data_IF_069109444586
#
_entry.id   IF_069109444586
#
_cell.length_a   1.000
_cell.length_b   1.000
_cell.length_c   1.000
_cell.angle_alpha   90.00
_cell.angle_beta   90.00
_cell.angle_gamma   90.00
#
_symmetry.space_group_name_H-M   'P 1'
#
loop_
_entity.id
_entity.type
_entity.pdbx_description
1 polymer ?
#
# COMPACT_ATOMS: atom_id res chain seq x y z
N UNK A 1 -3.31 -30.42 41.92
CA UNK A 1 -4.04 -31.08 40.96
C UNK A 1 -2.97 -30.57 39.94
N UNK A 2 -2.55 -31.36 38.83
CA UNK A 2 -1.36 -31.09 38.09
C UNK A 2 -2.00 -31.75 36.69
N UNK A 3 -1.41 -30.81 35.81
CA UNK A 3 -1.03 -31.17 34.34
C UNK A 3 -0.50 -29.53 33.84
N UNK A 4 0.70 -28.72 33.31
CA UNK A 4 1.53 -29.97 32.31
C UNK A 4 1.05 -30.13 30.88
N UNK A 5 1.08 -29.00 29.77
CA UNK A 5 1.70 -29.49 28.69
C UNK A 5 2.53 -28.73 28.16
N UNK A 6 3.45 -28.86 27.32
CA UNK A 6 4.89 -28.50 27.57
C UNK A 6 5.13 -27.40 26.48
N UNK A 7 6.34 -26.54 26.73
CA UNK A 7 6.98 -26.31 25.34
C UNK A 7 7.88 -26.95 24.69
N UNK A 8 8.50 -27.17 23.30
CA UNK A 8 9.63 -27.53 22.26
C UNK A 8 10.39 -26.53 21.92
N UNK A 9 11.46 -27.23 21.39
CA UNK A 9 12.58 -26.02 21.44
C UNK A 9 13.42 -27.26 20.41
N UNK A 10 14.27 -25.90 19.19
CA UNK A 10 14.88 -26.48 17.93
C UNK A 10 14.57 -27.64 17.77
N UNK A 11 15.00 -28.01 16.18
CA UNK A 11 16.45 -26.94 15.31
C UNK A 11 15.81 -27.29 13.56
N UNK A 12 16.22 -26.14 12.65
CA UNK A 12 16.34 -27.20 11.44
C UNK A 12 17.37 -26.00 10.54
N UNK A 13 18.44 -25.55 10.24
CA UNK A 13 18.88 -24.98 9.44
C UNK A 13 19.11 -25.06 8.33
N UNK A 14 18.59 -24.62 7.13
CA UNK A 14 19.61 -25.01 5.83
C UNK A 14 18.91 -23.54 4.75
N UNK A 15 20.01 -22.96 4.26
CA UNK A 15 20.03 -21.62 3.68
C UNK A 15 19.99 -22.12 2.07
N UNK A 16 19.77 -21.60 1.30
CA UNK A 16 19.78 -21.37 -0.22
C UNK A 16 19.93 -19.95 -0.21
N UNK A 17 20.92 -19.30 -0.80
CA UNK A 17 21.29 -18.31 -1.73
C UNK A 17 19.90 -17.29 -2.36
N UNK A 18 19.74 -16.09 -2.26
CA UNK A 18 18.66 -15.27 -2.78
C UNK A 18 19.11 -14.78 -4.23
N UNK A 19 18.14 -14.04 -4.96
CA UNK A 19 18.30 -14.06 -6.17
C UNK A 19 17.66 -12.58 -6.98
N UNK A 20 18.48 -11.56 -7.44
CA UNK A 20 17.37 -10.18 -7.37
C UNK A 20 16.67 -10.24 -8.51
N UNK A 21 15.56 -9.28 -9.11
CA UNK A 21 14.35 -9.14 -10.08
C UNK A 21 15.23 -9.36 -11.54
N UNK A 22 14.66 -10.22 -11.99
CA UNK A 22 15.13 -9.69 -13.50
C UNK A 22 13.98 -9.30 -14.14
N UNK A 23 14.49 -7.77 -15.07
CA UNK A 23 14.05 -7.14 -16.03
C UNK A 23 13.60 -7.78 -17.03
N UNK A 24 12.12 -7.47 -17.12
CA UNK A 24 11.66 -8.09 -18.74
C UNK A 24 11.58 -7.11 -19.45
N UNK A 25 12.42 -7.41 -20.91
CA UNK A 25 13.05 -6.89 -21.50
C UNK A 25 11.66 -6.94 -23.15
N UNK A 26 11.16 -6.09 -23.59
CA UNK A 26 11.38 -6.22 -24.97
C UNK A 26 11.34 -7.14 -26.06
N UNK A 27 11.50 -7.87 -26.95
CA UNK A 27 11.34 -8.14 -28.22
C UNK A 27 10.33 -8.55 -29.42
N UNK A 28 9.91 -7.43 -30.07
CA UNK A 28 9.21 -7.72 -31.36
C UNK A 28 9.66 -9.06 -32.38
N UNK A 29 8.46 -9.60 -32.77
CA UNK A 29 9.10 -10.17 -33.71
C UNK A 29 8.13 -9.87 -34.76
N UNK A 30 8.53 -9.57 -36.16
CA UNK A 30 7.75 -8.96 -36.96
C UNK A 30 7.24 -10.48 -37.74
N UNK A 31 5.96 -10.47 -38.41
CA UNK A 31 5.95 -11.19 -39.31
C UNK A 31 5.07 -10.67 -40.74
N UNK A 32 5.86 -10.90 -42.06
CA UNK A 32 5.32 -10.26 -43.35
C UNK A 32 3.75 -10.59 -43.94
N UNK A 33 2.84 -10.30 -44.70
CA UNK A 33 2.15 -10.00 -45.40
C UNK A 33 2.33 -10.28 -46.89
N UNK A 34 1.05 -10.59 -47.60
CA UNK A 34 0.77 -10.80 -48.57
C UNK A 34 0.50 -12.36 -49.17
N UNK A 35 -0.09 -12.88 -50.28
CA UNK A 35 -1.39 -11.89 -50.82
C UNK A 35 -2.44 -12.81 -51.28
N UNK A 36 -3.76 -12.67 -51.73
CA UNK A 36 -5.17 -13.05 -52.55
C UNK A 36 -4.75 -13.64 -53.59
N UNK A 37 -5.97 -14.71 -53.95
CA UNK A 37 -6.47 -14.59 -55.10
C UNK A 37 -6.67 -16.35 -55.88
N UNK A 38 -7.59 -17.01 -56.37
CA UNK A 38 -8.61 -16.79 -56.56
C UNK A 38 -9.07 -18.78 -56.58
N UNK A 39 -10.32 -18.79 -56.79
CA UNK A 39 -11.42 -20.52 -56.56
C UNK A 39 -11.69 -20.33 -58.37
N UNK A 40 -11.77 -21.73 -58.57
CA UNK A 40 -12.22 -22.47 -60.03
C UNK A 40 -13.83 -23.21 -59.70
N UNK A 41 -14.24 -23.37 -60.21
CA UNK A 41 -15.75 -23.91 -60.27
C UNK A 41 -15.87 -25.61 -60.34
N UNK A 42 -16.77 -25.90 -59.77
CA UNK A 42 -17.39 -27.36 -59.39
C UNK A 42 -17.13 -28.56 -60.41
N UNK A 43 -17.31 -29.42 -60.80
CA UNK A 43 -17.34 -30.59 -61.62
C UNK A 43 -18.50 -31.49 -61.57
N UNK A 44 -19.18 -31.80 -62.41
CA UNK A 44 -20.85 -31.87 -62.62
C UNK A 44 -20.92 -33.90 -61.95
N UNK A 45 -22.35 -33.67 -61.44
CA UNK A 45 -22.54 -35.28 -61.43
C UNK A 45 -22.59 -36.23 -62.73
N UNK A 46 -22.91 -37.92 -61.97
CA UNK A 46 -23.14 -38.64 -63.47
C UNK A 46 -24.30 -38.83 -63.37
N UNK A 47 -24.74 -38.99 -64.76
CA UNK A 47 -25.95 -39.88 -64.87
C UNK A 47 -26.42 -41.63 -64.93
N UNK A 48 -27.73 -41.79 -64.74
CA UNK A 48 -28.16 -43.17 -65.72
C UNK A 48 -29.24 -42.91 -66.97
N UNK A 49 -29.02 -43.77 -67.46
CA UNK A 49 -29.54 -43.84 -69.27
C UNK A 49 -30.75 -43.95 -69.53
N UNK A 50 -31.36 -42.93 -70.96
CA UNK A 50 -31.87 -43.38 -71.33
C UNK A 50 -33.61 -43.49 -71.31
N UNK A 51 -34.99 -43.00 -71.78
CA UNK A 51 -35.98 -42.95 -72.17
C UNK A 51 -36.35 -44.76 -73.35
N UNK A 52 -37.62 -45.06 -73.59
CA UNK A 52 -38.64 -44.15 -74.58
C UNK A 52 -39.55 -43.90 -74.16
N UNK A 53 -40.54 -43.71 -74.84
CA UNK A 53 -42.02 -43.05 -75.51
C UNK A 53 -43.02 -44.36 -75.01
N UNK A 54 -44.54 -44.06 -74.42
CA UNK A 54 -45.35 -43.25 -74.81
C UNK A 54 -46.98 -44.05 -75.02
N UNK A 55 -48.04 -43.38 -75.26
CA UNK A 55 -48.53 -42.18 -74.61
C UNK A 55 -49.74 -42.47 -74.57
N UNK A 56 -50.69 -41.63 -73.79
CA UNK A 56 -52.17 -41.43 -73.82
C UNK A 56 -53.53 -42.35 -73.41
N UNK A 57 -54.80 -41.96 -72.91
CA UNK A 57 -56.42 -41.98 -72.38
C UNK A 57 -55.97 -42.60 -71.18
N UNK A 58 -56.92 -42.17 -70.51
CA UNK A 58 -58.42 -41.33 -70.62
C UNK A 58 -59.39 -42.67 -70.05
N UNK A 59 -60.25 -42.34 -69.41
CA UNK A 59 -61.74 -43.24 -69.07
C UNK A 59 -61.66 -43.94 -68.00
N UNK A 60 -62.82 -44.62 -67.37
CA UNK A 60 -63.75 -43.94 -66.42
C UNK A 60 -64.59 -45.12 -65.30
N UNK A 61 -65.21 -44.43 -64.53
CA UNK A 61 -66.11 -44.82 -63.33
C UNK A 61 -66.08 -46.42 -62.57
N UNK A 62 -66.56 -46.12 -61.56
CA UNK A 62 -67.60 -46.56 -60.80
C UNK A 62 -66.87 -48.33 -60.21
N UNK A 63 -66.42 -48.22 -58.48
CA UNK A 63 -66.85 -48.93 -58.03
C UNK A 63 -67.37 -48.50 -56.88
N UNK A 64 -68.99 -48.52 -56.46
CA UNK A 64 -69.55 -47.88 -54.87
C UNK A 64 -70.01 -49.08 -54.01
N UNK A 65 -70.04 -48.70 -53.01
CA UNK A 65 -70.95 -49.44 -52.04
C UNK A 65 -70.36 -51.03 -51.43
N UNK A 66 -69.94 -51.37 -50.46
CA UNK A 66 -70.09 -51.82 -49.37
C UNK A 66 -69.49 -51.51 -48.02
N UNK A 67 -70.52 -51.38 -47.03
CA UNK A 67 -70.35 -50.64 -46.13
C UNK A 67 -71.30 -51.93 -44.78
N UNK A 68 -69.90 -52.37 -44.29
CA UNK A 68 -70.68 -53.30 -43.14
C UNK A 68 -70.10 -52.28 -42.00
N UNK A 69 -71.59 -52.12 -41.45
CA UNK A 69 -71.14 -50.99 -40.05
C UNK A 69 -70.80 -51.17 -39.13
N UNK A 70 -69.71 -50.84 -38.53
CA UNK A 70 -69.52 -49.91 -37.15
C UNK A 70 -69.42 -50.97 -35.75
N UNK A 71 -68.17 -51.05 -35.02
CA UNK A 71 -68.20 -49.80 -33.68
C UNK A 71 -67.34 -48.91 -34.19
N UNK A 72 -67.23 -47.86 -33.41
CA UNK A 72 -67.24 -46.59 -32.83
C UNK A 72 -66.07 -47.43 -31.96
N UNK A 73 -64.69 -47.73 -32.66
CA UNK A 73 -63.57 -47.34 -31.43
C UNK A 73 -63.49 -45.54 -31.64
N UNK A 74 -63.95 -45.48 -30.16
CA UNK A 74 -63.89 -43.95 -29.87
C UNK A 74 -62.28 -43.79 -29.43
N UNK A 75 -61.72 -43.40 -30.53
CA UNK A 75 -60.36 -42.41 -30.04
C UNK A 75 -60.54 -41.47 -28.74
N UNK A 76 -59.70 -41.95 -27.89
CA UNK A 76 -59.31 -40.94 -27.05
C UNK A 76 -58.59 -39.71 -27.87
N UNK A 77 -59.95 -38.83 -27.73
CA UNK A 77 -59.50 -37.23 -27.91
C UNK A 77 -58.72 -37.57 -26.39
N UNK A 78 -56.98 -37.27 -26.42
CA UNK A 78 -56.23 -36.79 -25.30
C UNK A 78 -56.31 -35.75 -25.11
N UNK A 79 -57.31 -35.08 -24.49
CA UNK A 79 -57.34 -33.77 -24.02
C UNK A 79 -56.33 -33.50 -23.53
N UNK A 80 -55.26 -31.89 -23.77
CA UNK A 80 -53.60 -31.80 -23.89
C UNK A 80 -54.00 -31.75 -22.16
N UNK A 81 -53.52 -32.68 -21.70
CA UNK A 81 -53.65 -32.50 -20.14
C UNK A 81 -52.15 -32.17 -19.68
N UNK A 82 -52.37 -30.54 -19.44
CA UNK A 82 -51.23 -30.18 -19.56
C UNK A 82 -50.42 -30.19 -17.81
N UNK A 83 -49.39 -30.94 -17.93
CA UNK A 83 -48.05 -31.07 -17.21
C UNK A 83 -48.33 -30.45 -16.13
N UNK A 84 -48.80 -30.30 -15.07
CA UNK A 84 -49.20 -29.28 -14.31
C UNK A 84 -47.63 -29.38 -13.63
N UNK A 85 -46.56 -28.84 -14.09
CA UNK A 85 -45.27 -28.66 -13.62
C UNK A 85 -44.94 -28.30 -12.26
N UNK A 86 -44.88 -28.62 -10.86
CA UNK A 86 -45.16 -27.82 -9.66
C UNK A 86 -44.13 -26.63 -9.50
N UNK A 87 -44.68 -25.79 -9.84
CA UNK A 87 -43.99 -24.01 -10.20
C UNK A 87 -43.94 -23.69 -7.91
N UNK A 88 -42.59 -23.99 -7.74
CA UNK A 88 -42.42 -23.03 -6.51
C UNK A 88 -42.26 -21.27 -6.81
N UNK A 89 -42.61 -20.95 -7.28
CA UNK A 89 -43.18 -19.86 -7.61
C UNK A 89 -41.67 -18.60 -6.93
N UNK A 90 -40.59 -19.04 -6.97
CA UNK A 90 -39.49 -18.45 -6.21
C UNK A 90 -39.39 -16.75 -6.27
N UNK A 91 -39.24 -16.06 -5.13
CA UNK A 91 -38.85 -14.40 -4.91
C UNK A 91 -38.14 -14.25 -4.25
N UNK A 92 -37.20 -12.96 -4.61
CA UNK A 92 -36.04 -13.10 -3.88
C UNK A 92 -36.20 -11.24 -3.53
N UNK A 93 -35.60 -11.04 -2.04
CA UNK A 93 -35.31 -9.44 -1.85
C UNK A 93 -34.10 -9.19 -1.49
N UNK A 94 -33.61 -8.07 -2.16
CA UNK A 94 -31.92 -8.17 -2.20
C UNK A 94 -31.52 -7.29 -0.48
N UNK A 95 -32.90 -6.66 0.19
CA UNK A 95 -32.86 -5.71 1.09
C UNK A 95 -32.43 -6.73 2.55
N UNK A 96 -33.29 -7.14 2.47
CA UNK A 96 -33.01 -8.68 3.40
C UNK A 96 -32.18 -9.93 2.97
N UNK A 97 -31.80 -10.10 2.18
CA UNK A 97 -30.98 -11.31 1.33
C UNK A 97 -32.33 -12.57 1.74
N UNK A 98 -33.18 -12.18 1.28
CA UNK A 98 -34.18 -13.46 1.80
C UNK A 98 -34.81 -14.09 0.24
N UNK A 99 -34.37 -15.25 0.17
CA UNK A 99 -35.45 -16.15 -1.19
C UNK A 99 -36.05 -16.38 -0.25
N UNK A 100 -37.51 -16.60 -0.60
CA UNK A 100 -38.20 -17.65 -0.50
C UNK A 100 -39.48 -17.77 -1.45
N UNK A 101 -40.22 -19.25 -1.46
CA UNK A 101 -41.02 -19.60 -2.34
C UNK A 101 -42.56 -20.27 -1.53
N UNK A 102 -43.07 -20.77 -2.72
CA UNK A 102 -44.45 -21.34 -2.04
C UNK A 102 -44.44 -22.49 -1.61
N UNK A 103 -44.97 -23.01 -0.26
CA UNK A 103 -44.74 -24.21 0.65
C UNK A 103 -45.35 -25.23 -0.09
N UNK A 104 -44.46 -26.26 -0.15
CA UNK A 104 -45.17 -27.64 -0.71
C UNK A 104 -44.86 -28.87 -0.06
N UNK A 105 -46.71 -29.20 0.45
CA UNK A 105 -46.76 -30.37 1.89
C UNK A 105 -45.82 -31.83 1.58
N UNK A 106 -45.63 -32.72 2.44
CA UNK A 106 -45.05 -33.48 2.40
C UNK A 106 -43.40 -33.22 2.46
N UNK A 107 -43.06 -32.37 1.99
CA UNK A 107 -41.15 -32.14 1.55
C UNK A 107 -40.29 -32.90 2.68
N UNK A 108 -39.69 -33.82 1.80
CA UNK A 108 -38.54 -34.55 2.52
C UNK A 108 -37.49 -34.05 3.05
N UNK A 109 -36.87 -33.61 1.72
CA UNK A 109 -35.50 -32.60 1.51
C UNK A 109 -35.71 -31.53 1.39
N UNK A 110 -35.07 -30.63 1.52
CA UNK A 110 -34.71 -28.70 1.46
C UNK A 110 -33.62 -28.56 1.09
N UNK A 111 -32.88 -28.13 0.20
CA UNK A 111 -31.94 -26.82 -0.22
C UNK A 111 -31.56 -26.33 -0.96
N UNK A 112 -31.19 -25.06 -0.69
CA UNK A 112 -31.34 -23.74 -1.24
C UNK A 112 -29.78 -23.22 -1.35
N UNK A 113 -29.48 -22.73 -2.72
CA UNK A 113 -28.33 -22.75 -3.46
C UNK A 113 -27.96 -21.51 -3.70
N UNK A 114 -27.46 -20.37 -3.58
CA UNK A 114 -27.02 -19.36 -4.30
C UNK A 114 -25.60 -19.70 -4.95
N UNK A 115 -25.65 -19.23 -6.62
CA UNK A 115 -25.02 -19.54 -7.59
C UNK A 115 -24.23 -18.07 -7.58
N UNK A 116 -22.52 -17.25 -7.20
CA UNK A 116 -22.30 -16.25 -7.03
C UNK A 116 -20.82 -16.57 -7.97
N UNK A 117 -21.00 -15.51 -8.82
CA UNK A 117 -20.05 -16.01 -9.64
C UNK A 117 -18.60 -15.84 -9.49
N UNK A 118 -18.00 -14.83 -8.17
CA UNK A 118 -17.01 -15.13 -8.09
C UNK A 118 -17.20 -16.17 -6.98
N UNK A 119 -17.78 -16.29 -6.32
CA UNK A 119 -17.44 -17.49 -4.98
C UNK A 119 -18.55 -18.63 -4.49
N UNK A 120 -18.54 -19.41 -6.10
CA UNK A 120 -19.24 -20.25 -6.38
C UNK A 120 -20.68 -20.78 -5.73
N UNK A 121 -21.06 -21.81 -5.36
CA UNK A 121 -22.41 -22.42 -4.72
C UNK A 121 -22.04 -22.09 -3.34
N UNK A 122 -23.35 -20.71 -2.84
CA UNK A 122 -23.33 -20.80 -1.07
C UNK A 122 -24.61 -21.68 -0.74
N UNK A 123 -24.23 -23.08 -0.38
CA UNK A 123 -25.14 -23.75 0.11
C UNK A 123 -26.00 -23.47 1.43
N UNK A 124 -27.25 -23.49 1.66
CA UNK A 124 -28.18 -23.53 2.79
C UNK A 124 -28.82 -24.90 3.06
N UNK A 125 -29.35 -25.34 3.83
CA UNK A 125 -30.53 -26.21 4.61
C UNK A 125 -31.01 -25.34 5.47
N UNK A 126 -32.94 -24.72 5.20
CA UNK A 126 -33.38 -24.35 5.78
C UNK A 126 -33.82 -25.64 8.21
N UNK A 127 -34.24 -24.62 8.66
CA UNK A 127 -33.74 -25.52 10.35
C UNK A 127 -34.91 -26.27 10.56
N UNK A 128 -36.37 -25.80 10.36
CA UNK A 128 -37.61 -26.38 10.31
C UNK A 128 -37.92 -26.55 9.06
N UNK A 129 -37.82 -26.66 7.93
CA UNK A 129 -38.02 -26.99 6.40
C UNK A 129 -38.82 -25.54 6.06
N UNK A 130 -38.69 -24.77 6.55
CA UNK A 130 -38.80 -23.20 6.47
C UNK A 130 -38.52 -22.72 4.73
N UNK A 131 -39.55 -21.97 4.16
CA UNK A 131 -40.05 -21.93 2.75
C UNK A 131 -39.00 -20.78 2.41
N UNK A 132 -38.00 -20.38 3.16
CA UNK A 132 -37.40 -19.28 2.80
C UNK A 132 -36.03 -19.47 3.32
N UNK A 133 -34.71 -18.71 2.78
CA UNK A 133 -33.26 -19.19 3.43
C UNK A 133 -32.75 -17.84 3.00
N UNK A 134 -32.34 -17.03 4.20
CA UNK A 134 -31.78 -15.90 4.48
C UNK A 134 -30.73 -15.93 4.01
N UNK A 135 -29.85 -15.16 2.99
CA UNK A 135 -28.25 -15.62 2.57
C UNK A 135 -27.73 -14.39 2.98
N UNK A 136 -26.14 -14.53 3.55
CA UNK A 136 -25.25 -13.49 3.64
C UNK A 136 -25.06 -12.32 2.77
N UNK A 137 -24.94 -11.16 2.99
CA UNK A 137 -25.17 -10.15 2.24
C UNK A 137 -23.47 -10.01 1.21
N UNK A 138 -24.28 -10.27 -0.19
CA UNK A 138 -23.23 -10.51 -1.12
C UNK A 138 -23.27 -9.29 -2.40
N UNK A 139 -22.63 -9.34 -2.97
CA UNK A 139 -22.24 -8.22 -4.70
C UNK A 139 -23.28 -9.14 -5.39
N UNK A 140 -24.42 -8.24 -6.22
CA UNK A 140 -25.47 -8.73 -7.09
C UNK A 140 -25.16 -8.86 -8.43
N UNK A 141 -24.20 -7.68 -8.49
CA UNK A 141 -24.11 -6.59 -9.86
C UNK A 141 -23.80 -7.84 -10.86
N UNK A 142 -23.03 -8.63 -10.90
CA UNK A 142 -22.24 -9.67 -11.44
C UNK A 142 -23.17 -10.75 -12.42
N UNK A 143 -25.11 -10.56 -11.41
CA UNK A 143 -25.50 -11.50 -11.92
C UNK A 143 -25.80 -12.58 -10.78
N UNK A 144 -26.73 -13.03 -10.03
CA UNK A 144 -27.27 -14.33 -9.59
C UNK A 144 -27.88 -15.43 -9.79
N UNK A 145 -27.65 -16.36 -10.20
CA UNK A 145 -28.46 -17.58 -9.83
C UNK A 145 -29.02 -18.47 -8.70
N UNK A 146 -30.12 -18.35 -7.71
CA UNK A 146 -30.81 -19.17 -6.84
C UNK A 146 -30.83 -20.33 -7.72
N UNK A 147 -31.16 -21.28 -6.52
CA UNK A 147 -31.75 -22.79 -7.11
C UNK A 147 -32.28 -23.28 -6.25
N UNK A 148 -33.56 -23.78 -6.05
CA UNK A 148 -34.20 -24.67 -4.46
C UNK A 148 -34.55 -26.02 -5.12
N UNK A 149 -33.69 -26.95 -4.12
CA UNK A 149 -34.00 -28.36 -4.25
C UNK A 149 -35.41 -28.53 -3.31
N UNK A 150 -36.32 -29.20 -3.97
CA UNK A 150 -37.37 -29.57 -2.66
C UNK A 150 -37.57 -31.20 -3.68
N UNK A 151 -37.52 -32.28 -2.57
CA UNK A 151 -38.32 -33.61 -2.69
C UNK A 151 -39.52 -34.10 -2.11
N UNK A 152 -40.60 -33.56 -2.86
CA UNK A 152 -41.68 -34.12 -2.12
C UNK A 152 -42.19 -35.59 -2.77
N UNK A 153 -43.17 -36.09 -2.33
CA UNK A 153 -43.93 -37.36 -2.43
C UNK A 153 -44.21 -37.71 -4.12
N UNK A 154 -44.21 -36.17 -4.73
CA UNK A 154 -44.59 -36.10 -5.83
C UNK A 154 -43.28 -36.20 -6.85
N UNK A 155 -42.28 -36.25 -6.11
CA UNK A 155 -40.93 -35.85 -6.81
C UNK A 155 -40.33 -35.00 -6.54
N UNK A 156 -38.76 -34.58 -6.99
CA UNK A 156 -37.37 -33.74 -7.23
C UNK A 156 -38.27 -32.22 -8.17
N UNK A 157 -38.15 -31.19 -7.08
CA UNK A 157 -38.51 -30.19 -8.00
C UNK A 157 -37.90 -28.98 -8.04
N UNK A 158 -36.72 -29.23 -8.96
CA UNK A 158 -35.51 -28.22 -9.04
C UNK A 158 -35.96 -26.93 -9.77
N UNK A 159 -36.27 -25.69 -8.92
CA UNK A 159 -36.42 -24.56 -9.63
C UNK A 159 -35.52 -23.70 -9.35
N UNK A 160 -35.44 -22.81 -10.29
CA UNK A 160 -34.08 -21.66 -10.89
C UNK A 160 -34.93 -20.35 -11.01
N UNK A 161 -34.65 -19.33 -10.30
CA UNK A 161 -34.58 -17.90 -10.17
C UNK A 161 -33.41 -17.31 -10.47
N UNK A 162 -33.17 -16.42 -11.75
CA UNK A 162 -32.16 -15.29 -11.99
C UNK A 162 -32.06 -14.23 -11.43
N UNK A 163 -31.56 -13.88 -10.53
CA UNK A 163 -30.86 -12.25 -10.56
C UNK A 163 -30.11 -11.66 -11.56
N UNK A 164 -30.64 -10.92 -12.86
CA UNK A 164 -29.70 -10.66 -13.99
C UNK A 164 -29.66 -9.27 -13.39
N UNK A 165 -28.61 -8.59 -13.92
CA UNK A 165 -28.35 -7.35 -13.65
C UNK A 165 -28.64 -6.48 -15.23
N UNK A 166 -29.91 -5.69 -15.26
CA UNK A 166 -30.63 -5.57 -16.44
C UNK A 166 -29.75 -4.22 -17.13
N UNK A 167 -29.51 -4.46 -18.48
CA UNK A 167 -28.63 -3.09 -19.14
C UNK A 167 -27.66 -3.58 -19.93
N UNK A 168 -27.08 -2.81 -20.76
CA UNK A 168 -25.76 -3.53 -21.66
C UNK A 168 -24.74 -3.49 -21.15
N UNK A 169 -23.54 -4.54 -21.36
CA UNK A 169 -22.50 -4.65 -20.64
C UNK A 169 -20.98 -3.23 -20.39
N UNK A 170 -21.15 -2.95 -19.31
CA UNK A 170 -20.24 -2.01 -19.24
C UNK A 170 -20.73 -0.74 -19.19
N UNK A 171 -22.28 -0.44 -18.78
CA UNK A 171 -23.21 0.45 -18.60
C UNK A 171 -22.83 1.14 -17.38
N UNK A 172 -22.62 0.06 -16.71
CA UNK A 172 -22.51 0.77 -14.92
C UNK A 172 -21.38 1.50 -14.83
N UNK A 173 -21.52 2.21 -13.62
CA UNK A 173 -20.33 3.12 -13.02
C UNK A 173 -18.80 1.63 -12.81
N UNK A 174 -17.96 2.54 -13.02
CA UNK A 174 -16.73 1.29 -13.07
C UNK A 174 -15.85 2.46 -12.16
N UNK A 175 -14.37 1.49 -11.11
CA UNK A 175 -13.73 2.22 -10.24
C UNK A 175 -14.45 2.80 -9.52
N UNK A 176 -15.28 2.13 -8.75
CA UNK A 176 -16.19 2.58 -7.26
C UNK A 176 -15.36 2.46 -6.11
N UNK A 177 -14.80 3.33 -5.53
CA UNK A 177 -14.14 3.64 -4.08
C UNK A 177 -14.79 4.81 -3.01
N UNK A 178 -14.59 4.22 -2.38
CA UNK A 178 -14.60 5.56 -1.23
C UNK A 178 -13.88 5.62 -0.36
N UNK A 179 -13.76 6.42 0.79
CA UNK A 179 -12.70 6.81 1.99
C UNK A 179 -12.97 7.88 2.59
N UNK A 180 -12.60 7.08 4.03
CA UNK A 180 -13.28 8.21 4.90
C UNK A 180 -12.18 9.25 5.57
N UNK A 181 -12.18 10.21 5.87
CA UNK A 181 -11.18 11.23 6.25
C UNK A 181 -11.81 12.15 6.91
N UNK A 182 -11.09 12.73 8.22
CA UNK A 182 -11.39 13.86 9.27
C UNK A 182 -12.77 13.39 10.01
N UNK A 183 -12.16 12.05 10.28
CA UNK A 183 -13.17 11.19 10.98
C UNK A 183 -14.42 10.77 10.70
N UNK A 184 -14.92 11.97 10.47
CA UNK A 184 -16.81 11.98 10.45
C UNK A 184 -17.34 12.22 8.32
N UNK A 185 -16.01 12.64 7.33
CA UNK A 185 -16.74 12.84 6.33
C UNK A 185 -16.14 11.48 5.14
N UNK A 186 -17.22 11.22 4.38
CA UNK A 186 -16.48 10.02 3.53
C UNK A 186 -16.88 10.69 2.21
N UNK A 187 -15.52 10.30 1.15
CA UNK A 187 -16.33 10.57 -0.33
C UNK A 187 -16.18 9.47 -0.67
N UNK A 188 -17.00 9.18 -1.24
CA UNK A 188 -17.26 8.08 -2.28
C UNK A 188 -17.01 8.57 -4.25
N UNK A 189 -16.60 8.03 -4.71
CA UNK A 189 -16.21 8.33 -6.32
C UNK A 189 -16.28 7.35 -7.65
N UNK A 190 -16.60 7.18 -8.35
CA UNK A 190 -17.04 6.07 -9.83
C UNK A 190 -16.87 6.88 -11.19
N UNK A 191 -16.33 6.31 -12.14
CA UNK A 191 -16.27 6.57 -13.28
C UNK A 191 -17.20 6.27 -14.05
N UNK A 192 -17.88 6.82 -15.39
CA UNK A 192 -18.96 6.70 -16.53
C UNK A 192 -18.38 5.63 -16.98
N UNK A 193 -19.48 4.54 -16.87
CA UNK A 193 -19.20 3.03 -17.80
C UNK A 193 -18.77 3.42 -19.23
N UNK A 194 -17.54 2.65 -19.70
CA UNK A 194 -17.66 2.44 -21.33
C UNK A 194 -18.27 2.80 -22.06
N UNK A 195 -19.57 1.97 -22.23
CA UNK A 195 -20.07 1.84 -22.96
C UNK A 195 -21.98 2.40 -22.34
N UNK A 196 -21.90 3.40 -21.26
CA UNK A 196 -23.02 4.30 -20.53
C UNK A 196 -23.20 5.42 -22.00
N UNK A 197 -24.56 5.84 -22.52
CA UNK A 197 -24.52 6.64 -22.81
C UNK A 197 -24.73 8.40 -22.32
N UNK A 198 -24.72 8.72 -23.47
CA UNK A 198 -24.19 10.38 -22.69
C UNK A 198 -25.53 11.32 -22.07
N UNK A 199 -26.64 10.46 -21.92
CA UNK A 199 -27.87 11.12 -21.09
C UNK A 199 -27.72 10.39 -19.73
N UNK A 200 -27.11 9.03 -19.39
CA UNK A 200 -26.66 8.24 -18.12
C UNK A 200 -26.19 9.38 -17.22
N UNK A 201 -27.10 9.03 -16.24
CA UNK A 201 -27.31 9.84 -14.64
C UNK A 201 -27.10 8.74 -13.78
N UNK A 202 -25.88 8.57 -12.59
CA UNK A 202 -26.02 7.36 -11.78
C UNK A 202 -26.49 8.38 -10.35
N UNK A 203 -26.33 7.28 -9.79
CA UNK A 203 -26.95 7.29 -8.09
C UNK A 203 -26.87 6.44 -7.24
N UNK A 204 -26.21 6.80 -5.92
CA UNK A 204 -25.65 5.97 -4.61
C UNK A 204 -26.90 6.24 -3.80
N UNK A 205 -27.08 4.86 -3.55
CA UNK A 205 -27.70 4.58 -2.01
C UNK A 205 -26.68 3.49 -1.31
N UNK A 206 -27.08 3.49 -0.12
CA UNK A 206 -26.09 3.02 1.17
C UNK A 206 -27.31 2.21 1.67
N UNK A 207 -27.36 0.70 2.23
CA UNK A 207 -27.90 0.11 2.89
C UNK A 207 -27.16 -0.08 4.12
N UNK A 208 -27.82 0.23 4.89
CA UNK A 208 -27.04 -0.18 6.89
C UNK A 208 -28.00 -1.22 6.72
N UNK A 209 -27.12 -2.43 7.06
CA UNK A 209 -27.40 -4.05 7.35
C UNK A 209 -28.24 -3.98 9.08
N UNK A 210 -27.69 -3.30 9.71
CA UNK A 210 -28.56 -2.90 11.25
C UNK A 210 -30.02 -2.81 11.27
N UNK A 211 -30.21 -1.39 10.95
CA UNK A 211 -31.66 -1.00 10.55
C UNK A 211 -32.46 -1.38 9.31
N UNK A 212 -31.50 -2.30 8.11
CA UNK A 212 -32.18 -2.12 6.71
C UNK A 212 -32.74 -1.05 6.22
N UNK A 213 -32.36 0.16 6.30
CA UNK A 213 -32.67 1.22 5.98
C UNK A 213 -31.41 1.40 4.55
N UNK A 214 -32.05 2.13 3.83
CA UNK A 214 -31.31 2.20 2.21
C UNK A 214 -31.31 3.90 2.28
N UNK A 215 -29.87 4.61 1.92
CA UNK A 215 -30.08 6.36 2.13
C UNK A 215 -29.38 6.44 1.23
N UNK A 216 -30.13 7.84 0.24
CA UNK A 216 -29.59 8.11 -1.09
C UNK A 216 -28.57 8.91 -0.37
N UNK A 217 -27.68 9.21 -1.11
CA UNK A 217 -26.24 10.13 -1.12
C UNK A 217 -26.86 11.83 -1.18
N UNK A 218 -26.50 12.86 0.21
CA UNK A 218 -26.91 13.70 0.17
C UNK A 218 -26.33 14.50 -0.47
N UNK A 219 -25.26 14.46 -1.14
CA UNK A 219 -24.39 15.24 -1.79
C UNK A 219 -23.83 14.80 -2.73
N UNK A 220 -23.91 14.84 -4.36
CA UNK A 220 -23.32 14.25 -5.51
C UNK A 220 -22.33 14.71 -5.63
N UNK A 221 -21.16 14.42 -6.46
CA UNK A 221 -19.83 15.42 -6.81
C UNK A 221 -20.71 15.14 -8.17
N UNK A 222 -20.44 15.65 -9.14
CA UNK A 222 -20.86 15.74 -10.18
C UNK A 222 -19.58 16.25 -11.32
N UNK A 223 -19.38 15.35 -12.21
CA UNK A 223 -18.51 15.99 -13.32
C UNK A 223 -19.73 16.55 -15.10
N UNK A 224 -19.68 17.24 -15.49
CA UNK A 224 -20.41 17.75 -16.78
C UNK A 224 -22.02 17.27 -16.94
N UNK A 225 -21.74 17.29 -15.51
CA UNK A 225 -23.56 17.22 -15.39
C UNK A 225 -24.21 15.39 -14.86
N UNK A 226 -22.77 15.08 -14.82
CA UNK A 226 -22.99 13.27 -14.82
C UNK A 226 -23.09 13.18 -13.07
N UNK A 227 -23.48 12.94 -12.32
CA UNK A 227 -22.79 12.51 -11.27
C UNK A 227 -21.74 11.34 -10.77
N UNK A 228 -20.36 11.61 -10.28
CA UNK A 228 -19.15 11.23 -10.41
C UNK A 228 -18.43 10.49 -8.67
N UNK A 229 -19.28 10.57 -8.06
CA UNK A 229 -19.39 11.04 -6.67
C UNK A 229 -20.51 11.24 -5.44
N UNK A 230 -20.03 11.24 -4.54
CA UNK A 230 -20.91 11.11 -3.32
C UNK A 230 -20.07 12.13 -2.17
N UNK A 231 -20.38 13.25 -1.53
CA UNK A 231 -19.61 13.42 -0.33
C UNK A 231 -20.84 13.14 0.52
N UNK A 232 -20.11 12.39 1.91
CA UNK A 232 -21.00 12.82 3.42
C UNK A 232 -20.37 12.81 4.40
N UNK A 233 -21.11 14.06 4.70
CA UNK A 233 -21.07 15.01 6.33
C UNK A 233 -21.08 14.06 7.37
N UNK A 234 -21.81 13.31 7.27
CA UNK A 234 -22.54 12.15 8.43
C UNK A 234 -22.28 10.71 7.98
N UNK A 235 -21.58 9.92 8.99
CA UNK A 235 -21.35 8.15 8.95
C UNK A 235 -22.58 7.90 10.22
N UNK A 236 -23.38 8.72 10.80
CA UNK A 236 -24.19 7.97 11.50
C UNK A 236 -25.45 7.01 11.11
N UNK A 237 -25.49 6.36 11.90
CA UNK A 237 -26.60 4.96 10.94
C UNK A 237 -25.33 4.18 10.17
N UNK A 238 -24.34 4.54 9.71
CA UNK A 238 -23.41 3.46 9.35
C UNK A 238 -22.97 2.26 10.14
N UNK A 239 -22.89 1.34 9.92
CA UNK A 239 -22.13 -0.05 10.89
C UNK A 239 -20.88 -0.13 10.33
N UNK A 240 -20.31 -1.41 10.95
CA UNK A 240 -18.66 -1.74 10.51
C UNK A 240 -18.37 -2.25 8.75
N UNK A 241 -19.61 -2.79 8.29
CA UNK A 241 -19.57 -2.64 7.24
C UNK A 241 -20.85 -2.69 6.45
N UNK A 242 -20.77 -1.93 5.68
CA UNK A 242 -22.27 -1.71 4.44
C UNK A 242 -22.01 -1.87 2.87
N UNK A 243 -23.39 -1.81 2.52
CA UNK A 243 -23.67 -2.18 1.00
C UNK A 243 -23.64 -0.98 0.64
N UNK A 244 -23.38 -0.48 -0.62
CA UNK A 244 -23.32 0.47 -1.42
C UNK A 244 -23.53 -0.01 -2.52
N UNK A 245 -24.39 0.60 -3.53
CA UNK A 245 -25.13 0.30 -4.83
C UNK A 245 -25.18 1.66 -5.58
N UNK A 246 -24.59 1.50 -6.51
CA UNK A 246 -24.42 2.25 -7.58
C UNK A 246 -25.48 2.59 -8.56
N UNK A 247 -26.76 2.54 -8.56
CA UNK A 247 -27.85 2.71 -10.20
C UNK A 247 -27.50 3.75 -10.96
N UNK A 248 -28.08 3.06 -11.94
CA UNK A 248 -27.88 4.38 -13.68
C UNK A 248 -29.61 4.16 -13.69
N UNK A 249 -29.70 5.31 -14.70
CA UNK A 249 -30.74 5.67 -15.49
C UNK A 249 -30.44 6.12 -16.83
N UNK A 250 -30.76 6.02 -18.00
CA UNK A 250 -31.10 7.11 -19.05
C UNK A 250 -32.60 6.80 -19.55
N UNK A 251 -32.60 7.66 -21.01
CA UNK A 251 -33.98 7.54 -21.12
C UNK A 251 -34.52 6.91 -22.10
N UNK A 252 -33.35 5.93 -23.16
CA UNK A 252 -33.38 5.30 -24.24
C UNK A 252 -32.74 3.32 -24.09
N UNK A 253 -32.09 3.86 -22.91
CA UNK A 253 -31.55 2.05 -22.65
C UNK A 253 -31.49 1.71 -20.91
N UNK A 254 -31.14 0.46 -20.82
CA UNK A 254 -31.12 0.20 -19.42
C UNK A 254 -29.97 0.04 -19.10
N UNK A 255 -29.74 0.95 -17.78
CA UNK A 255 -28.15 0.94 -17.34
C UNK A 255 -28.10 -0.13 -16.39
N UNK A 256 -26.91 -0.88 -16.37
CA UNK A 256 -26.43 -1.46 -14.96
C UNK A 256 -26.16 -1.07 -14.05
N UNK A 257 -26.48 -1.54 -12.57
CA UNK A 257 -26.27 -1.24 -11.81
C UNK A 257 -24.66 -1.43 -11.08
N UNK A 258 -23.85 -1.29 -10.11
CA UNK A 258 -22.60 -1.76 -9.28
C UNK A 258 -22.96 -1.84 -7.96
N UNK A 259 -22.74 -3.14 -7.57
CA UNK A 259 -22.64 -3.09 -6.58
C UNK A 259 -21.33 -3.64 -5.76
N UNK A 260 -21.28 -3.30 -3.62
CA UNK A 260 -19.97 -3.61 -3.06
C UNK A 260 -20.25 -3.31 -1.64
N UNK A 261 -19.64 -4.33 -1.06
CA UNK A 261 -19.54 -4.37 0.49
C UNK A 261 -18.59 -4.32 1.27
N UNK A 262 -18.22 -2.38 1.40
CA UNK A 262 -17.23 -1.72 1.93
C UNK A 262 -17.17 -1.79 4.30
N UNK A 263 -15.51 -2.66 4.10
CA UNK A 263 -15.83 -2.40 5.77
C UNK A 263 -15.25 -0.81 6.34
N UNK A 264 -15.37 -0.12 6.85
CA UNK A 264 -15.24 1.55 6.93
C UNK A 264 -13.81 1.17 7.70
N UNK A 265 -13.36 0.43 8.78
CA UNK A 265 -11.64 0.07 8.70
C UNK A 265 -10.89 0.23 7.81
N UNK A 266 -11.54 -0.02 6.87
CA UNK A 266 -10.01 -0.87 5.75
C UNK A 266 -10.27 0.63 4.62
N UNK A 267 -11.28 1.69 4.87
CA UNK A 267 -11.43 2.55 3.79
C UNK A 267 -11.10 4.12 4.61
N UNK A 268 -10.73 3.68 6.16
CA UNK A 268 -10.69 5.33 6.85
C UNK A 268 -8.84 5.14 6.53
N UNK A 269 -8.64 7.05 6.09
CA UNK A 269 -7.73 7.71 6.24
C UNK A 269 -7.34 8.12 7.37
N UNK A 270 -6.72 7.96 8.60
CA UNK A 270 -6.35 9.27 9.40
C UNK A 270 -6.02 9.81 9.20
N UNK A 271 -5.91 11.31 9.79
CA UNK A 271 -5.30 12.64 10.18
C UNK A 271 -3.98 12.03 10.38
N UNK A 272 -2.62 13.08 10.69
CA UNK A 272 -1.61 13.03 10.97
C UNK A 272 -1.95 13.13 12.50
N UNK A 273 -0.98 12.65 13.37
CA UNK A 273 -0.99 13.00 14.96
C UNK A 273 -0.74 14.19 14.77
N UNK A 274 -1.21 14.54 16.31
CA UNK A 274 -1.19 16.13 16.84
C UNK A 274 -0.16 15.86 17.70
N UNK A 275 0.59 17.14 18.05
CA UNK A 275 0.99 18.06 19.43
C UNK A 275 2.64 17.23 19.59
N UNK A 276 3.10 16.70 18.22
CA UNK A 276 4.19 16.45 17.89
C UNK A 276 5.18 17.08 18.83
N UNK A 277 5.89 16.47 19.51
CA UNK A 277 7.16 17.77 20.52
C UNK A 277 8.29 16.69 20.71
N UNK A 278 9.09 17.34 21.11
CA UNK A 278 10.48 16.96 21.82
C UNK A 278 11.05 17.34 23.46
N UNK A 279 10.96 16.04 24.23
CA UNK A 279 10.98 16.64 25.55
C UNK A 279 12.66 16.80 25.42
N UNK A 280 13.84 17.73 25.51
CA UNK A 280 14.90 17.59 26.13
C UNK A 280 15.83 17.79 27.04
N UNK A 281 14.87 17.05 28.00
CA UNK A 281 15.05 16.99 29.72
C UNK A 281 16.21 15.41 29.87
N UNK A 282 15.32 14.50 29.35
CA UNK A 282 15.56 13.15 29.63
C UNK A 282 16.56 12.54 28.45
N UNK A 283 17.77 11.68 28.95
CA UNK A 283 18.87 11.23 27.92
C UNK A 283 17.90 9.23 27.79
N UNK A 284 17.82 8.85 27.02
CA UNK A 284 17.45 9.58 25.91
C UNK A 284 16.60 10.39 25.78
N UNK A 285 16.26 11.20 24.64
CA UNK A 285 15.62 11.96 24.23
C UNK A 285 13.88 11.52 23.83
N UNK A 286 13.14 12.30 24.90
CA UNK A 286 11.55 11.85 24.56
C UNK A 286 11.00 12.65 23.65
N UNK A 287 10.76 11.91 21.99
CA UNK A 287 9.39 11.94 20.98
C UNK A 287 8.69 12.05 21.82
N UNK A 288 7.15 12.57 21.93
CA UNK A 288 5.74 12.61 21.73
C UNK A 288 5.15 13.24 21.35
N UNK A 289 3.72 12.47 21.06
CA UNK A 289 2.79 12.60 19.93
C UNK A 289 1.48 12.11 20.74
N UNK A 290 0.33 13.26 20.58
CA UNK A 290 -0.87 12.85 20.61
C UNK A 290 -1.84 12.03 19.77
N UNK A 291 -2.46 11.03 19.64
CA UNK A 291 -3.26 9.81 18.72
C UNK A 291 -3.52 11.40 17.77
N UNK A 292 -3.99 11.36 16.10
CA UNK A 292 -5.09 11.71 15.45
C UNK A 292 -6.26 11.82 16.36
N UNK A 293 -6.89 12.36 15.83
CA UNK A 293 -8.71 12.80 16.57
C UNK A 293 -9.58 11.58 16.35
N UNK A 294 -9.90 11.38 17.79
CA UNK A 294 -9.93 9.61 17.82
C UNK A 294 -11.16 9.19 17.29
N UNK A 295 -11.62 8.52 16.37
CA UNK A 295 -12.44 7.43 15.99
C UNK A 295 -13.56 7.35 16.96
N UNK A 296 -14.53 7.31 16.38
CA UNK A 296 -15.76 6.77 17.40
C UNK A 296 -16.12 5.80 16.42
N UNK A 297 -16.44 4.54 17.36
CA UNK A 297 -15.93 4.35 18.45
C UNK A 297 -14.50 4.27 18.84
N UNK A 298 -13.72 4.58 19.52
CA UNK A 298 -12.51 5.06 20.23
C UNK A 298 -12.01 2.83 20.03
N UNK A 299 -10.82 3.46 19.72
CA UNK A 299 -9.73 2.65 19.11
C UNK A 299 -8.74 2.60 20.15
N UNK A 300 -8.56 1.17 20.72
CA UNK A 300 -7.49 0.78 21.49
C UNK A 300 -5.74 1.16 21.13
N UNK A 301 -5.03 1.50 21.80
CA UNK A 301 -3.76 2.52 21.32
C UNK A 301 -2.80 1.19 20.24
N UNK A 302 -3.08 0.22 20.73
CA UNK A 302 -2.56 -1.03 19.66
C UNK A 302 -2.92 -1.60 18.55
N UNK A 303 -3.86 -0.65 17.61
CA UNK A 303 -5.15 -0.65 16.53
C UNK A 303 -4.24 -0.07 15.53
N UNK A 304 -3.14 1.05 16.22
CA UNK A 304 -2.27 1.99 15.27
C UNK A 304 -1.12 1.87 15.75
N UNK A 305 -0.44 1.97 14.13
CA UNK A 305 0.98 1.86 13.51
C UNK A 305 1.43 3.32 13.36
N UNK A 306 2.47 3.69 14.42
CA UNK A 306 3.26 5.10 13.64
C UNK A 306 4.37 4.26 13.14
N UNK A 307 4.60 5.89 12.49
CA UNK A 307 6.33 6.24 11.09
C UNK A 307 6.92 7.43 11.60
N UNK A 308 8.37 7.46 12.15
CA UNK A 308 8.72 8.35 12.75
C UNK A 308 9.48 8.71 11.56
N UNK A 309 9.93 9.52 11.27
CA UNK A 309 11.13 9.91 9.73
C UNK A 309 11.91 11.64 10.77
N UNK A 310 13.25 10.80 11.12
CA UNK A 310 14.15 12.00 11.78
C UNK A 310 15.23 12.13 10.28
N UNK A 311 14.96 13.68 10.53
CA UNK A 311 16.15 14.37 9.27
C UNK A 311 17.15 15.00 10.15
N UNK A 312 18.59 14.19 10.09
CA UNK A 312 19.69 14.35 10.73
C UNK A 312 20.40 15.26 9.92
N UNK A 313 20.60 16.79 9.87
CA UNK A 313 21.10 18.24 8.99
C UNK A 313 22.74 18.23 8.98
N UNK A 314 23.21 17.37 9.94
CA UNK A 314 24.78 17.56 9.86
C UNK A 314 24.89 17.14 8.35
N UNK A 315 26.57 17.06 8.84
CA UNK A 315 27.78 17.14 7.02
C UNK A 315 26.87 15.87 6.22
N UNK A 316 27.15 16.37 4.95
CA UNK A 316 26.05 16.18 3.67
C UNK A 316 26.59 14.11 3.41
N UNK A 317 27.65 13.46 4.26
CA UNK A 317 27.92 11.90 4.02
C UNK A 317 27.09 11.60 4.88
N UNK A 318 26.63 11.86 5.72
CA UNK A 318 25.29 10.84 6.13
C UNK A 318 24.08 11.55 6.96
N UNK A 319 23.54 12.60 5.80
CA UNK A 319 22.52 13.19 5.81
C UNK A 319 20.99 11.53 5.28
N UNK A 320 20.89 10.83 6.32
CA UNK A 320 20.54 9.92 6.18
C UNK A 320 18.84 10.10 6.44
N UNK A 321 18.03 9.84 6.15
CA UNK A 321 16.33 9.71 6.26
C UNK A 321 16.23 8.69 7.66
N UNK A 322 16.45 8.72 8.64
CA UNK A 322 15.93 7.70 9.58
C UNK A 322 14.84 7.39 9.60
N UNK A 323 13.96 6.35 8.92
CA UNK A 323 12.51 5.98 9.45
C UNK A 323 12.65 4.78 10.36
N UNK A 324 11.44 4.85 11.28
CA UNK A 324 11.56 4.05 12.37
C UNK A 324 10.03 4.32 12.43
N UNK A 325 9.69 2.59 12.51
CA UNK A 325 8.43 2.04 12.76
C UNK A 325 8.13 1.44 14.54
N UNK A 326 6.66 2.14 14.83
CA UNK A 326 6.46 1.95 16.51
C UNK A 326 4.96 1.78 16.34
N UNK A 327 4.74 0.64 16.86
CA UNK A 327 3.03 -0.02 17.22
C UNK A 327 2.99 0.77 18.51
N UNK A 328 1.48 1.27 18.13
CA UNK A 328 1.09 2.23 18.86
C UNK A 328 0.75 1.60 20.76
N UNK A 329 0.57 2.38 21.84
CA UNK A 329 1.17 2.07 23.10
C UNK A 329 0.13 3.14 23.88
N UNK A 330 -0.14 2.56 25.49
CA UNK A 330 -1.20 3.51 26.05
C UNK A 330 -0.74 5.17 25.89
N UNK A 331 1.23 4.68 25.75
CA UNK A 331 2.12 6.09 25.90
C UNK A 331 2.37 6.08 24.48
N UNK A 332 2.32 7.21 23.90
CA UNK A 332 2.60 7.23 22.41
C UNK A 332 4.22 7.85 22.52
N UNK A 333 5.08 7.51 22.69
CA UNK A 333 6.47 8.30 22.56
C UNK A 333 7.79 7.15 22.34
N UNK A 334 8.64 7.87 21.81
CA UNK A 334 10.02 7.18 21.47
C UNK A 334 11.35 7.53 22.11
N UNK A 335 11.99 7.07 22.26
CA UNK A 335 13.03 7.25 22.76
C UNK A 335 14.23 7.33 21.99
N UNK A 336 14.73 8.65 21.63
CA UNK A 336 15.98 9.11 20.79
C UNK A 336 17.02 9.13 21.11
N UNK A 337 18.28 8.03 21.00
CA UNK A 337 19.71 8.48 21.23
C UNK A 337 20.02 9.65 20.63
N UNK A 338 19.91 10.86 21.32
CA UNK A 338 20.71 12.17 20.89
C UNK A 338 22.26 12.16 21.66
N UNK A 339 23.53 11.66 21.42
CA UNK A 339 24.58 12.29 22.26
C UNK A 339 24.43 13.70 22.07
N UNK A 340 25.63 14.56 23.14
CA UNK A 340 25.80 15.78 22.85
C UNK A 340 27.53 16.26 22.60
N UNK A 341 27.14 17.03 21.49
CA UNK A 341 26.54 18.14 21.26
C UNK A 341 25.37 17.55 20.54
N UNK A 342 24.26 18.18 20.68
CA UNK A 342 23.17 17.86 19.58
C UNK A 342 23.21 19.03 18.37
N UNK A 343 23.22 17.95 17.85
CA UNK A 343 23.13 18.94 15.76
C UNK A 343 21.51 18.74 15.63
N UNK A 344 21.86 20.41 14.93
CA UNK A 344 20.09 20.14 14.18
C UNK A 344 18.87 19.08 13.99
N UNK A 345 18.05 18.56 13.87
CA UNK A 345 17.29 17.50 13.36
C UNK A 345 15.98 18.27 13.22
N UNK A 346 14.65 17.38 12.58
CA UNK A 346 13.71 17.36 12.47
C UNK A 346 13.27 16.03 12.49
N UNK A 347 11.83 16.37 13.00
CA UNK A 347 10.89 15.07 13.26
C UNK A 347 9.80 15.26 12.40
N UNK A 348 9.35 13.98 11.63
CA UNK A 348 7.82 14.32 11.31
C UNK A 348 7.35 12.83 11.75
N UNK A 349 5.90 13.11 12.06
CA UNK A 349 5.43 11.40 11.91
C UNK A 349 4.19 11.34 11.41
N UNK A 350 3.56 9.66 10.85
CA UNK A 350 2.84 9.72 10.36
C UNK A 350 1.88 8.62 11.17
N UNK A 351 0.64 8.06 11.01
CA UNK A 351 0.00 7.25 11.47
C UNK A 351 -0.95 6.13 10.51
N UNK A 352 -0.75 4.99 10.44
CA UNK A 352 -1.68 4.05 9.82
C UNK A 352 -2.53 2.93 11.30
N UNK A 353 -3.56 2.45 10.00
CA UNK A 353 -4.27 1.18 10.99
C UNK A 353 -2.79 0.16 11.39
N UNK A 354 -3.06 -0.64 12.46
CA UNK A 354 -2.03 -1.80 12.54
C UNK A 354 -2.31 -2.92 11.58
N UNK A 355 -3.36 -3.07 11.17
CA UNK A 355 -3.67 -3.94 10.25
C UNK A 355 -4.13 -3.87 8.79
N UNK A 356 -3.76 -1.94 8.56
CA UNK A 356 -3.80 -1.28 7.20
C UNK A 356 -2.47 -1.47 6.10
N UNK A 357 -3.01 -0.75 5.29
CA UNK A 357 -2.14 -0.43 4.23
C UNK A 357 -1.67 1.14 4.17
N UNK A 358 -3.04 1.73 3.94
CA UNK A 358 -3.19 3.05 4.40
C UNK A 358 -2.14 3.93 5.27
N UNK A 359 -1.31 4.80 4.62
CA UNK A 359 -1.03 5.27 6.30
C UNK A 359 -1.60 7.25 5.71
N UNK A 360 -1.68 7.77 6.90
CA UNK A 360 -2.00 9.10 7.16
C UNK A 360 -0.66 10.23 6.18
N UNK A 361 -1.06 11.50 5.62
CA UNK A 361 -0.15 12.41 5.79
C UNK A 361 0.76 12.49 6.41
N UNK A 362 2.23 13.15 6.34
CA UNK A 362 2.83 13.46 7.27
C UNK A 362 2.85 14.39 8.55
N UNK A 363 2.90 14.70 9.53
CA UNK A 363 2.16 15.61 10.41
C UNK A 363 3.62 17.14 9.93
N UNK A 364 3.16 18.23 10.98
CA UNK A 364 4.06 19.29 10.36
C UNK A 364 5.68 18.83 10.88
N UNK A 365 6.58 19.15 10.72
CA UNK A 365 7.63 18.94 11.08
C UNK A 365 8.29 20.05 12.14
N UNK A 366 8.87 19.44 13.28
CA UNK A 366 9.94 19.91 14.31
C UNK A 366 10.87 19.53 14.55
N UNK A 367 11.40 20.74 14.40
CA UNK A 367 13.10 21.04 14.77
C UNK A 367 12.96 21.07 16.10
N UNK A 368 14.24 20.29 16.35
CA UNK A 368 15.39 20.34 17.62
C UNK A 368 16.71 20.38 17.92
N UNK A 369 17.09 20.43 18.76
CA UNK A 369 19.01 20.29 18.64
C UNK A 369 19.15 22.00 18.57
N UNK A 370 20.52 22.37 18.08
CA UNK A 370 21.59 23.49 18.46
C UNK A 370 22.49 23.28 16.95
N UNK A 371 21.90 24.63 15.89
CA UNK A 371 23.39 24.65 14.94
C UNK A 371 24.39 25.06 16.16
N UNK A 372 25.63 24.03 16.28
CA UNK A 372 26.68 24.97 16.73
C UNK A 372 27.10 25.77 15.76
N UNK A 373 26.65 26.79 15.80
CA UNK A 373 27.48 28.30 15.12
C UNK A 373 29.09 27.82 15.06
N UNK A 374 29.88 27.20 14.22
CA UNK A 374 31.51 26.47 14.05
C UNK A 374 31.96 28.05 14.66
N UNK A 375 32.18 28.25 15.44
CA UNK A 375 32.81 29.66 15.92
C UNK A 375 33.82 30.34 15.11
N UNK A 376 33.96 31.13 14.44
CA UNK A 376 34.52 31.10 12.75
C UNK A 376 35.87 31.41 13.21
N UNK A 377 36.80 30.51 13.83
CA UNK A 377 38.24 30.59 14.23
C UNK A 377 38.83 31.31 12.88
N UNK A 378 38.78 31.48 11.70
CA UNK A 378 39.06 32.19 10.71
C UNK A 378 39.25 33.57 11.29
N UNK A 379 38.43 34.39 12.02
CA UNK A 379 38.96 35.46 12.49
C UNK A 379 40.08 35.46 13.32
N UNK A 380 40.45 34.72 14.72
CA UNK A 380 41.19 34.70 15.18
C UNK A 380 42.79 33.99 14.84
N UNK A 381 42.69 33.27 13.47
CA UNK A 381 44.09 32.81 12.80
C UNK A 381 44.18 33.80 12.00
N UNK A 382 43.26 34.60 10.97
CA UNK A 382 43.58 35.96 10.57
C UNK A 382 44.49 37.09 11.05
N UNK A 383 44.08 36.98 12.83
CA UNK A 383 44.50 38.02 14.20
C UNK A 383 46.09 37.82 14.29
N UNK A 384 46.07 36.51 14.23
CA UNK A 384 47.78 35.11 14.59
C UNK A 384 48.45 35.39 13.40
N UNK A 385 47.90 35.26 12.18
CA UNK A 385 48.85 35.33 10.81
C UNK A 385 48.99 36.92 10.36
N UNK A 386 48.50 38.00 10.85
CA UNK A 386 48.75 39.33 10.88
C UNK A 386 49.34 39.63 12.10
N UNK A 387 49.54 39.53 13.40
CA UNK A 387 50.57 39.70 14.51
C UNK A 387 51.53 38.92 13.87
N UNK A 388 52.18 37.83 13.73
CA UNK A 388 52.99 37.33 13.32
C UNK A 388 54.04 38.39 12.52
N UNK A 389 53.14 38.39 11.04
CA UNK A 389 53.45 38.88 10.10
C UNK A 389 54.33 40.35 10.25
N UNK A 390 53.43 41.16 11.47
CA UNK A 390 54.03 42.93 12.03
C UNK A 390 54.95 42.18 12.65
N UNK A 391 55.35 41.25 13.71
CA UNK A 391 56.00 40.56 14.50
C UNK A 391 57.31 40.45 14.07
N UNK A 392 57.45 39.58 12.51
CA UNK A 392 59.10 40.05 11.58
C UNK A 392 58.96 40.44 11.04
N UNK A 393 58.45 41.79 10.63
CA UNK A 393 58.79 43.19 10.09
C UNK A 393 59.51 44.29 11.34
N UNK A 394 59.09 44.19 12.38
CA UNK A 394 58.99 45.06 13.63
C UNK A 394 60.56 44.06 13.85
N UNK A 395 60.48 42.77 13.93
CA UNK A 395 62.28 42.71 14.32
C UNK A 395 63.12 42.70 12.52
N UNK A 396 62.95 42.35 11.63
CA UNK A 396 63.63 42.68 10.72
C UNK A 396 64.33 44.31 10.79
N UNK A 397 63.12 45.35 10.88
CA UNK A 397 63.67 46.58 11.31
C UNK A 397 64.64 46.58 12.51
N UNK A 398 64.50 46.16 13.68
CA UNK A 398 65.70 46.27 14.54
C UNK A 398 66.96 45.63 13.98
N UNK A 399 66.87 44.38 13.44
CA UNK A 399 67.61 43.63 12.86
C UNK A 399 68.42 45.18 11.53
N UNK A 400 67.75 45.21 11.05
CA UNK A 400 68.50 46.05 9.74
C UNK A 400 69.08 47.36 10.42
N UNK A 401 68.56 48.09 11.82
CA UNK A 401 68.93 49.05 12.32
C UNK A 401 70.20 48.83 13.25
N UNK A 402 70.37 47.49 13.53
CA UNK A 402 71.77 47.42 14.26
C UNK A 402 72.68 47.05 13.11
N UNK A 403 72.35 46.54 12.30
CA UNK A 403 73.63 46.42 11.32
C UNK A 403 74.05 47.91 10.35
N UNK A 404 73.15 48.85 10.23
CA UNK A 404 73.21 50.29 10.04
C UNK A 404 73.60 51.03 10.74
N UNK A 405 74.11 50.58 12.31
CA UNK A 405 75.34 51.45 13.03
C UNK A 405 76.38 51.26 13.12
N UNK A 406 77.05 49.69 12.59
CA UNK A 406 77.94 49.36 12.18
C UNK A 406 78.98 50.41 11.16
N UNK A 407 77.90 50.93 10.59
CA UNK A 407 78.52 51.55 8.78
C UNK A 407 78.71 53.17 9.43
N UNK A 408 79.18 53.58 10.48
CA UNK A 408 78.94 55.11 10.57
C UNK A 408 80.30 55.26 11.39
N UNK A 409 81.71 54.59 11.28
CA UNK A 409 82.75 55.29 10.99
C UNK A 409 83.13 55.43 9.76
N UNK A 410 83.94 56.14 9.44
CA UNK A 410 85.12 56.98 8.71
C UNK A 410 86.27 56.16 8.52
N UNK A 411 87.01 56.49 7.47
CA UNK A 411 88.25 55.79 7.51
C UNK A 411 89.81 56.25 7.34
N UNK A 412 90.01 55.92 8.21
CA UNK A 412 91.43 57.20 8.84
C UNK A 412 92.14 57.26 7.50
N UNK A 413 92.86 58.41 7.92
CA UNK A 413 93.51 58.97 6.29
C UNK A 413 95.22 58.61 6.94
N UNK A 414 96.17 58.16 5.50
CA UNK A 414 97.08 57.55 5.97
C UNK A 414 98.40 58.94 6.15
N UNK A 415 98.94 58.42 7.42
CA UNK A 415 100.24 59.01 7.22
C UNK A 415 101.27 58.48 7.04
N UNK A 416 102.72 58.80 6.69
CA UNK A 416 103.78 58.24 6.11
C UNK A 416 104.81 58.44 6.12
N UNK A 417 105.35 57.94 7.48
CA UNK A 417 106.61 57.65 7.53
C UNK A 417 107.62 56.96 7.63
N UNK A 418 109.07 56.78 7.85
CA UNK A 418 109.68 55.96 7.62
C UNK A 418 110.70 55.51 8.03
N UNK A 419 111.24 53.98 8.07
CA UNK A 419 112.01 53.55 8.78
C UNK A 419 112.03 52.72 10.39
N UNK A 420 112.40 51.95 10.94
CA UNK A 420 113.34 50.36 10.05
C UNK A 420 112.89 49.40 10.90
N UNK A 421 114.04 48.22 10.61
CA UNK A 421 114.18 47.06 11.52
C UNK A 421 114.82 47.21 12.76
N UNK A 422 114.03 46.58 13.49
CA UNK A 422 114.87 45.46 14.28
C UNK A 422 114.16 44.78 15.39
N UNK A 423 114.03 43.53 15.53
CA UNK A 423 114.62 42.71 17.08
C UNK A 423 113.49 42.25 17.76
N UNK A 424 112.32 41.39 17.53
CA UNK A 424 112.70 40.03 18.13
C UNK A 424 112.38 40.13 19.48
N UNK A 425 111.55 39.01 19.83
CA UNK A 425 111.65 37.92 20.97
C UNK A 425 111.10 38.58 22.55
N UNK A 426 110.80 37.57 23.19
CA UNK A 426 110.24 36.28 23.63
C UNK A 426 108.96 36.33 24.15
N UNK A 427 108.29 35.98 24.94
CA UNK A 427 108.56 34.12 25.68
C UNK A 427 106.87 33.32 25.90
N UNK A 428 106.79 32.03 25.53
CA UNK A 428 106.56 31.04 26.32
C UNK A 428 104.52 31.24 26.64
N UNK A 429 104.09 29.89 26.69
CA UNK A 429 103.84 28.53 26.70
C UNK A 429 102.90 27.73 26.55
N UNK A 430 102.81 27.10 25.55
CA UNK A 430 102.40 25.55 25.59
C UNK A 430 101.57 25.18 26.60
N UNK A 431 100.04 24.36 26.50
CA UNK A 431 99.94 22.78 25.31
C UNK A 431 98.48 23.41 24.50
N UNK A 432 98.02 22.25 23.66
CA UNK A 432 97.82 21.01 23.63
C UNK A 432 96.42 20.26 24.56
N UNK A 433 95.62 19.37 24.19
CA UNK A 433 95.56 18.81 22.93
C UNK A 433 93.87 18.27 22.54
N UNK A 434 93.38 17.66 21.49
CA UNK A 434 92.80 16.50 21.39
C UNK A 434 91.05 16.15 21.48
N UNK A 435 90.22 15.22 20.74
CA UNK A 435 89.29 14.79 20.89
C UNK A 435 89.22 13.28 20.85
N UNK A 436 88.26 12.27 21.21
CA UNK A 436 86.84 12.49 20.46
C UNK A 436 85.91 11.02 21.59
N UNK A 437 84.61 11.01 21.55
CA UNK A 437 83.65 9.90 21.25
C UNK A 437 83.05 8.78 22.11
N UNK A 438 82.08 8.92 22.42
CA UNK A 438 81.46 7.30 22.65
C UNK A 438 81.75 6.63 24.04
N UNK A 439 80.42 6.14 24.95
CA UNK A 439 80.96 5.59 25.94
C UNK A 439 79.82 5.19 27.03
N UNK A 440 78.80 4.32 26.87
CA UNK A 440 77.68 3.28 27.52
C UNK A 440 78.08 2.85 28.57
N UNK A 441 76.79 2.91 29.53
CA UNK A 441 76.92 1.86 30.90
C UNK A 441 76.24 2.24 32.26
N UNK A 442 75.02 1.38 32.73
CA UNK A 442 74.08 1.06 34.01
C UNK A 442 74.70 1.51 35.06
N UNK A 443 73.41 1.72 35.90
CA UNK A 443 72.83 0.66 37.10
C UNK A 443 71.82 1.27 37.73
N UNK A 444 71.08 0.46 38.43
CA UNK A 444 69.78 0.66 39.14
C UNK A 444 69.41 0.74 40.93
N UNK A 445 68.89 1.83 41.42
CA UNK A 445 68.29 1.05 42.17
C UNK A 445 67.00 1.37 42.46
N UNK A 446 65.94 0.20 43.34
CA UNK A 446 64.60 -0.37 43.17
C UNK A 446 63.99 0.81 44.87
N UNK A 447 63.10 0.83 44.48
CA UNK A 447 61.63 1.03 45.95
C UNK A 447 60.52 0.99 45.33
N UNK A 448 59.66 -0.62 45.89
CA UNK A 448 58.44 -0.81 46.01
C UNK A 448 57.34 -0.25 46.58
N UNK A 449 56.30 -0.14 46.92
CA UNK A 449 55.15 0.15 47.75
C UNK A 449 53.82 -0.65 47.00
N UNK A 450 53.71 -1.95 47.59
CA UNK A 450 52.31 -2.68 47.92
C UNK A 450 51.22 -1.96 47.11
N UNK A 451 50.70 -3.16 46.87
CA UNK A 451 49.00 -3.02 46.24
C UNK A 451 47.85 -3.62 47.30
N UNK A 452 46.84 -2.76 47.55
CA UNK A 452 45.87 -3.57 48.69
C UNK A 452 44.15 -2.81 47.83
N UNK A 453 43.73 -4.70 47.23
CA UNK A 453 42.53 -4.28 46.67
C UNK A 453 41.18 -4.79 47.76
N UNK A 454 39.86 -4.15 47.86
CA UNK A 454 39.35 -4.58 48.24
C UNK A 454 37.72 -4.79 47.87
N UNK A 455 37.07 -5.80 47.06
CA UNK A 455 35.89 -5.49 47.41
C UNK A 455 35.31 -7.13 47.39
N UNK A 456 33.97 -7.59 47.74
CA UNK A 456 32.80 -6.55 47.78
C UNK A 456 32.09 -7.61 48.84
N UNK A 457 31.28 -6.45 49.81
CA UNK A 457 30.14 -7.48 49.92
C UNK A 457 28.56 -6.76 50.01
N UNK A 458 27.66 -7.64 49.95
CA UNK A 458 26.28 -7.72 49.54
C UNK A 458 25.49 -7.84 50.49
N UNK A 459 24.04 -7.36 50.50
CA UNK A 459 22.90 -7.20 51.21
C UNK A 459 21.81 -7.21 50.09
#
# INVERSE_FOLDING_TARGET
MTSRFPAMFSTGTVGIVGQEPHSVTNHLVKRASLPWAPCPPPLGLPRPPSRPLGPWATTILFCMLLDPALPLTQEHQDVPTTEWVPSLNMKFDRRTMELSWDCKENTTYLECVMIHKEKGEIRKKPKNKDCHCNFSHDSLHGGITFVVKVNSTQGPIPEKLVYANPGGEGTAAQNFSCFIYNVNFMNCTWAKGRAAPDDVQYFLYILDFKEKRERECPHYVTDSGTHVGCHLHDLSGLTFRNYFLVNGTSRETAVQFFDTILSLKNIEIYSPPNNVSVDLQPVPLQILWDPAQDPTPPRPPWDFNYQLRIQKQDNKEHAGNQLIDVTGKSENKYNFPSPEPRPKHTVTIRVSDARGQHWSAWSQPVEFGSTQATASFVHVYVLVVLGTFVCALILSCFVKRLFASETLFPRIPHIKDKWSENVHTDHQIIWEKSTPDTGKIDHEEILTVEEVTVAPESV
#
